data_IF_037486338562
#
_entry.id   IF_037486338562
#
_cell.length_a   1.000
_cell.length_b   1.000
_cell.length_c   1.000
_cell.angle_alpha   90.00
_cell.angle_beta   90.00
_cell.angle_gamma   90.00
#
_symmetry.space_group_name_H-M   'P 1'
#
loop_
_entity.id
_entity.type
_entity.pdbx_description
1 polymer ?
#
# COMPACT_ATOMS: atom_id res chain seq x y z
N UNK A 1 13.41 7.08 19.76
CA UNK A 1 13.10 6.52 18.67
C UNK A 1 11.64 7.09 17.69
N UNK A 2 11.48 7.34 16.55
CA UNK A 2 10.31 8.04 16.49
C UNK A 2 9.59 6.93 14.77
N UNK A 3 9.46 6.47 15.04
CA UNK A 3 9.30 5.72 13.70
C UNK A 3 7.82 5.73 13.85
N UNK A 4 6.74 6.00 14.56
CA UNK A 4 5.68 6.74 14.40
C UNK A 4 5.24 7.64 13.41
N UNK A 5 6.10 8.58 12.79
CA UNK A 5 5.72 9.52 11.76
C UNK A 5 5.76 8.49 10.54
N UNK A 6 5.71 7.82 10.09
CA UNK A 6 6.15 6.82 9.19
C UNK A 6 4.50 6.36 9.06
N UNK A 7 4.24 6.53 9.97
CA UNK A 7 2.72 5.72 9.99
C UNK A 7 1.83 7.46 8.95
N UNK A 8 2.10 8.26 9.02
CA UNK A 8 1.58 9.61 8.62
C UNK A 8 1.51 9.91 6.92
N UNK A 9 2.56 9.09 6.29
CA UNK A 9 3.37 8.88 4.87
C UNK A 9 2.93 7.91 4.25
N UNK A 10 1.91 7.74 3.13
CA UNK A 10 1.42 6.91 2.38
C UNK A 10 2.79 6.26 1.61
N UNK A 11 4.00 6.51 1.52
CA UNK A 11 5.01 6.03 1.16
C UNK A 11 5.76 4.85 2.25
N UNK A 12 4.84 5.62 3.56
CA UNK A 12 5.42 4.14 4.67
C UNK A 12 4.54 3.11 4.71
N UNK A 13 3.72 3.11 3.99
CA UNK A 13 2.61 2.30 3.75
C UNK A 13 3.50 1.00 3.68
N UNK A 14 3.21 -0.67 4.18
CA UNK A 14 3.90 -1.55 4.13
C UNK A 14 2.66 -2.85 4.19
N UNK A 15 3.23 -3.70 3.69
CA UNK A 15 2.57 -5.13 3.83
C UNK A 15 1.81 -5.28 4.35
N UNK A 16 0.53 -5.47 4.85
CA UNK A 16 0.17 -6.18 6.25
C UNK A 16 -0.93 -5.07 6.85
N UNK A 17 -0.64 -3.79 6.71
CA UNK A 17 -0.61 -2.83 7.10
C UNK A 17 -2.76 -2.65 6.72
N UNK A 18 -3.36 -1.92 7.43
CA UNK A 18 -4.71 -1.90 7.19
C UNK A 18 -5.13 -0.43 6.83
N UNK A 19 -5.40 -0.01 6.11
CA UNK A 19 -5.90 0.90 5.08
C UNK A 19 -7.42 1.29 4.52
N UNK A 20 -7.83 2.21 4.90
CA UNK A 20 -9.11 2.74 4.24
C UNK A 20 -8.90 3.06 2.96
N UNK A 21 -9.65 3.16 1.91
CA UNK A 21 -9.39 3.25 0.33
C UNK A 21 -10.57 3.39 0.10
N UNK A 22 -11.53 4.77 -0.71
CA UNK A 22 -12.82 5.24 -0.94
C UNK A 22 -13.63 4.42 -0.43
N UNK A 23 -13.57 4.52 1.20
CA UNK A 23 -14.88 4.22 2.14
C UNK A 23 -14.68 2.79 2.43
N UNK A 24 -13.64 2.25 2.03
CA UNK A 24 -13.70 0.68 2.08
C UNK A 24 -12.87 0.38 2.94
N UNK A 25 -12.24 -1.03 3.44
CA UNK A 25 -11.43 -0.99 4.08
C UNK A 25 -10.48 -2.19 3.79
N UNK A 26 -9.37 -2.41 3.57
CA UNK A 26 -8.27 -3.21 2.91
C UNK A 26 -7.33 -3.55 3.94
N UNK A 27 -6.07 -4.14 3.24
CA UNK A 27 -5.23 -4.64 3.84
C UNK A 27 -4.16 -4.62 2.97
N UNK A 28 -3.25 -4.04 2.87
CA UNK A 28 -1.97 -3.94 1.78
C UNK A 28 -1.25 -5.26 1.63
N UNK A 29 -1.69 -5.97 0.36
CA UNK A 29 -1.09 -7.32 -0.17
C UNK A 29 0.50 -7.16 -0.49
N UNK A 30 0.89 -6.43 -1.33
CA UNK A 30 1.70 -5.63 -1.99
C UNK A 30 2.07 -4.34 -2.60
N UNK A 31 2.94 -4.02 -2.13
CA UNK A 31 3.45 -2.21 -1.83
C UNK A 31 4.81 -2.29 -3.44
N UNK A 32 4.32 -1.63 -4.24
CA UNK A 32 5.45 -1.69 -5.13
C UNK A 32 5.83 -0.07 -5.33
N UNK A 33 6.96 0.07 -5.28
CA UNK A 33 7.85 1.34 -5.64
C UNK A 33 8.63 1.85 -6.63
N UNK A 34 8.41 2.81 -7.57
CA UNK A 34 9.00 2.93 -8.93
C UNK A 34 10.63 2.87 -8.67
N UNK A 35 11.18 2.05 -9.33
CA UNK A 35 12.44 1.56 -9.99
C UNK A 35 12.71 0.65 -8.85
N UNK A 36 12.28 -0.02 -7.72
CA UNK A 36 12.35 -0.94 -7.08
C UNK A 36 11.91 -2.99 -7.62
N UNK A 37 12.95 -3.41 -7.67
CA UNK A 37 13.16 -4.51 -8.56
C UNK A 37 12.04 -5.74 -7.63
N UNK A 38 11.39 -6.02 -7.74
CA UNK A 38 11.11 -7.24 -6.61
C UNK A 38 11.62 -8.57 -7.17
N UNK A 39 11.51 -9.64 -6.52
CA UNK A 39 11.91 -11.03 -6.62
C UNK A 39 11.82 -11.42 -8.40
N UNK A 40 10.97 -11.62 -8.65
CA UNK A 40 10.76 -11.74 -9.93
C UNK A 40 11.47 -11.08 -11.24
N UNK A 41 12.13 -10.17 -11.28
CA UNK A 41 12.52 -9.39 -11.32
C UNK A 41 11.72 -8.07 -12.20
N UNK A 42 10.53 -7.50 -12.00
CA UNK A 42 9.53 -7.12 -12.15
C UNK A 42 10.30 -5.25 -11.50
N UNK A 43 10.05 -4.42 -12.65
CA UNK A 43 10.73 -3.25 -12.15
C UNK A 43 9.31 -2.18 -12.06
N UNK A 44 8.88 -2.21 -11.17
CA UNK A 44 7.46 -0.91 -11.51
C UNK A 44 8.03 0.54 -11.96
N UNK A 45 7.01 0.97 -12.75
CA UNK A 45 7.59 2.33 -13.78
C UNK A 45 6.83 3.37 -12.72
N UNK A 46 5.65 2.89 -11.91
CA UNK A 46 5.53 3.64 -10.91
C UNK A 46 5.32 3.36 -9.57
N UNK A 47 5.03 4.16 -8.72
CA UNK A 47 4.25 3.60 -7.71
C UNK A 47 3.20 3.19 -7.49
N UNK A 48 2.07 1.94 -6.86
CA UNK A 48 0.87 1.43 -6.86
C UNK A 48 1.02 0.26 -5.40
N UNK A 49 -0.06 0.06 -5.07
CA UNK A 49 -0.52 -0.97 -3.80
C UNK A 49 -1.34 -1.47 -4.60
N UNK A 50 -1.48 -3.08 -3.92
CA UNK A 50 -2.18 -3.67 -4.74
C UNK A 50 -3.25 -3.90 -2.75
N UNK A 51 -4.36 -3.76 -2.71
CA UNK A 51 -4.92 -4.30 -1.72
C UNK A 51 -6.15 -5.34 -1.85
N UNK A 52 -6.54 -5.86 -0.78
CA UNK A 52 -7.51 -6.81 -0.77
C UNK A 52 -8.08 -6.87 0.52
N UNK A 53 -9.20 -7.33 0.30
CA UNK A 53 -10.63 -6.97 0.91
C UNK A 53 -10.72 -8.38 1.98
N UNK A 54 -11.33 -8.30 2.93
CA UNK A 54 -11.54 -9.73 3.81
C UNK A 54 -12.49 -10.43 3.05
N UNK A 55 -13.19 -10.49 1.98
CA UNK A 55 -13.60 -11.52 0.85
C UNK A 55 -12.64 -11.87 -0.19
N UNK A 56 -11.57 -11.25 -0.34
CA UNK A 56 -10.31 -11.53 -0.71
C UNK A 56 -10.56 -10.79 -2.55
N UNK A 57 -11.06 -9.95 -2.56
CA UNK A 57 -10.77 -9.53 -3.57
C UNK A 57 -9.96 -8.18 -3.92
N UNK A 58 -9.26 -7.97 -4.64
CA UNK A 58 -7.82 -7.40 -5.34
C UNK A 58 -8.38 -6.09 -5.79
N UNK A 59 -7.90 -4.93 -4.96
CA UNK A 59 -7.87 -3.90 -5.44
C UNK A 59 -6.43 -3.00 -5.69
N UNK A 60 -6.67 -2.36 -7.34
CA UNK A 60 -5.65 -1.48 -7.02
C UNK A 60 -5.40 0.24 -6.69
N UNK A 61 -4.25 0.63 -5.88
CA UNK A 61 -4.35 2.06 -5.78
C UNK A 61 -3.14 2.22 -5.97
N UNK A 62 -2.88 3.34 -7.02
CA UNK A 62 -2.00 4.10 -7.87
C UNK A 62 -1.66 5.80 -7.01
N UNK A 63 -2.49 6.28 -6.31
CA UNK A 63 -2.00 7.05 -5.74
C UNK A 63 -2.38 6.97 -4.38
N UNK A 64 -1.30 6.81 -3.09
CA UNK A 64 -1.19 6.87 -2.45
C UNK A 64 -1.82 7.74 -1.36
N UNK A 65 -2.03 8.87 -1.71
CA UNK A 65 -2.51 10.17 -0.98
C UNK A 65 -4.22 9.64 -0.64
N UNK A 66 -5.01 8.84 -1.78
CA UNK A 66 -6.06 7.99 -1.23
C UNK A 66 -6.12 7.06 -0.59
N UNK A 67 -5.10 7.02 0.62
CA UNK A 67 -4.98 5.46 1.27
C UNK A 67 -4.76 6.63 2.44
N UNK A 68 -5.85 5.77 3.45
CA UNK A 68 -5.64 6.15 4.70
C UNK A 68 -5.67 5.12 5.89
N UNK A 69 -4.19 5.52 6.59
CA UNK A 69 -3.97 4.39 7.34
C UNK A 69 -4.78 4.21 8.48
N UNK A 70 -5.63 2.68 8.38
CA UNK A 70 -6.05 2.44 9.91
C UNK A 70 -5.62 1.75 11.32
N UNK A 71 -5.27 2.53 12.68
CA UNK A 71 -4.54 2.14 13.67
C UNK A 71 -4.63 0.57 13.89
#
# INVERSE_FOLDING_TARGET
>A
MNFIQRYKKPEYIGVGDNVRFKKNDYQVLINYIKGDQDRKGFIPTENFTILINDRGKRVYCHNFKDLEIIP
#
